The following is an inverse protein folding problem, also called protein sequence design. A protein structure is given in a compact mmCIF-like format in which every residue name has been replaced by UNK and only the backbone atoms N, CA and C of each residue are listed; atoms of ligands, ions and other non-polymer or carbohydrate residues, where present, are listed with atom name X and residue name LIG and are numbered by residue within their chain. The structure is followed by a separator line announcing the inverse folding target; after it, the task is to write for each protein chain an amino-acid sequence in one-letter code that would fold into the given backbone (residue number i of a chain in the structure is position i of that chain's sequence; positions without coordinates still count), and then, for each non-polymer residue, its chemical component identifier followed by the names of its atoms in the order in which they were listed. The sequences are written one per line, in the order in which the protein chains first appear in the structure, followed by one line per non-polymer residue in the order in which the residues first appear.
data_IF_916358117268
#
_entry.id   IF_916358117268
#
_cell.length_a   1.000
_cell.length_b   1.000
_cell.length_c   1.000
_cell.angle_alpha   90.00
_cell.angle_beta   90.00
_cell.angle_gamma   90.00
#
_symmetry.space_group_name_H-M   'P 1'
#
loop_
_entity.id
_entity.type
_entity.pdbx_description
1 polymer ?
#
# COMPACT_ATOMS: atom_id res chain seq x y z
N UNK A 1 11.13 33.32 -1.85
CA UNK A 1 9.41 32.47 -1.91
C UNK A 1 8.56 33.60 -2.42
N UNK A 2 7.06 33.15 -3.66
CA UNK A 2 6.35 33.84 -3.77
C UNK A 2 5.66 34.38 -2.66
N UNK A 3 4.88 35.18 -2.37
CA UNK A 3 3.51 35.36 -0.93
C UNK A 3 3.26 34.47 -0.88
N UNK A 4 2.25 33.94 -2.07
CA UNK A 4 1.24 33.06 -2.17
C UNK A 4 1.49 31.56 -2.00
N UNK A 5 3.01 31.13 -1.69
CA UNK A 5 3.64 29.62 -1.28
C UNK A 5 3.85 29.38 0.11
N UNK A 6 3.88 30.61 0.67
CA UNK A 6 4.07 31.16 2.10
C UNK A 6 2.85 31.08 2.41
N UNK A 7 1.77 31.88 2.13
CA UNK A 7 0.56 31.94 2.56
C UNK A 7 -0.71 30.57 2.37
N UNK A 8 0.12 29.77 1.24
CA UNK A 8 -0.44 28.19 1.53
C UNK A 8 0.25 27.55 2.45
N UNK A 9 1.63 27.68 2.63
CA UNK A 9 2.04 26.80 3.64
C UNK A 9 1.36 27.19 4.84
N UNK A 10 1.45 28.51 5.44
CA UNK A 10 0.58 28.61 6.67
C UNK A 10 -1.21 28.00 6.48
N UNK A 11 -1.55 28.38 5.73
CA UNK A 11 -3.00 27.76 5.49
C UNK A 11 -3.06 26.13 6.03
N UNK A 12 -1.93 25.60 5.40
CA UNK A 12 -1.51 23.87 5.35
C UNK A 12 -1.61 23.76 7.02
N UNK A 13 -0.58 24.69 7.55
CA UNK A 13 -0.18 24.94 8.94
C UNK A 13 -1.43 24.91 10.14
N UNK A 14 -2.15 25.72 9.98
CA UNK A 14 -3.94 26.07 10.24
C UNK A 14 -4.49 24.59 10.28
N UNK A 15 -4.43 24.05 9.43
CA UNK A 15 -5.58 22.76 9.49
C UNK A 15 -4.70 21.74 10.10
N UNK A 16 -3.61 21.54 10.03
CA UNK A 16 -2.82 20.69 10.87
C UNK A 16 -3.15 20.99 12.28
N UNK A 17 -2.85 22.17 12.36
CA UNK A 17 -2.77 22.46 13.96
C UNK A 17 -4.71 22.21 14.42
N UNK A 18 -5.38 22.04 13.53
CA UNK A 18 -6.66 22.09 14.15
C UNK A 18 -7.16 20.86 14.13
N UNK A 19 -6.92 19.96 13.31
CA UNK A 19 -6.83 18.42 13.46
C UNK A 19 -6.29 17.52 14.01
N UNK A 20 -4.70 18.14 14.76
CA UNK A 20 -4.08 17.98 15.79
C UNK A 20 -3.70 18.66 17.29
N UNK A 21 -4.83 19.20 17.46
CA UNK A 21 -4.05 19.90 18.72
C UNK A 21 -3.61 19.67 19.55
N UNK A 22 -2.49 21.06 20.32
CA UNK A 22 -0.98 20.50 20.62
C UNK A 22 -0.40 19.90 20.32
N UNK A 23 -0.45 18.62 19.28
CA UNK A 23 0.27 17.60 18.71
C UNK A 23 1.14 18.02 17.59
N UNK A 24 0.58 18.76 16.65
CA UNK A 24 1.19 18.87 15.69
C UNK A 24 2.22 19.85 16.16
N UNK A 25 1.77 21.52 16.89
CA UNK A 25 2.92 22.30 17.57
C UNK A 25 3.97 21.91 17.85
N UNK A 26 3.94 20.52 19.15
CA UNK A 26 4.99 20.48 19.23
C UNK A 26 5.61 19.23 18.47
N UNK A 27 5.36 18.87 17.44
CA UNK A 27 6.60 18.21 17.08
C UNK A 27 6.80 19.15 16.02
N UNK A 28 6.04 20.11 15.33
CA UNK A 28 6.34 21.07 14.09
C UNK A 28 7.23 22.57 14.57
N UNK A 29 6.44 23.29 15.87
CA UNK A 29 6.37 24.30 16.03
C UNK A 29 5.30 24.64 15.63
N UNK A 30 4.77 26.39 15.96
CA UNK A 30 3.89 27.07 16.25
C UNK A 30 3.79 27.63 14.84
N UNK A 31 4.90 27.90 14.06
CA UNK A 31 4.91 28.22 12.58
C UNK A 31 5.65 27.83 11.71
N UNK A 32 5.52 28.00 10.32
CA UNK A 32 6.26 27.51 9.04
C UNK A 32 7.48 28.55 9.00
N UNK A 33 7.61 29.55 9.64
CA UNK A 33 8.38 31.19 9.19
C UNK A 33 8.82 31.30 10.79
N UNK A 34 10.00 32.04 10.83
CA UNK A 34 10.75 32.30 11.83
C UNK A 34 10.29 34.08 11.41
N UNK A 35 10.84 35.01 12.50
CA UNK A 35 10.10 36.15 12.41
C UNK A 35 10.80 37.30 11.30
N UNK A 36 11.83 36.70 10.91
CA UNK A 36 12.71 36.67 9.98
C UNK A 36 12.65 36.92 8.32
N UNK A 37 11.25 36.01 8.52
CA UNK A 37 10.68 36.02 7.07
C UNK A 37 11.09 34.50 6.26
N UNK A 38 12.04 34.26 7.27
CA UNK A 38 12.84 32.48 6.71
C UNK A 38 12.07 31.36 6.98
N UNK A 39 11.78 30.19 5.98
CA UNK A 39 11.24 29.07 6.49
C UNK A 39 12.38 28.33 8.09
N UNK A 40 11.04 27.67 8.98
CA UNK A 40 11.93 27.05 10.03
C UNK A 40 12.42 25.43 9.21
N UNK A 41 12.99 24.72 9.81
CA UNK A 41 13.20 23.66 9.34
C UNK A 41 12.35 22.72 9.26
N UNK A 42 11.60 22.79 9.65
CA UNK A 42 9.91 21.94 9.64
C UNK A 42 9.15 22.54 8.43
N UNK A 43 9.58 24.01 8.35
CA UNK A 43 8.66 24.74 7.37
C UNK A 43 9.35 24.34 5.89
N UNK A 44 10.82 24.19 6.24
CA UNK A 44 11.67 23.87 4.49
C UNK A 44 11.14 22.64 4.51
N UNK A 45 10.83 21.57 5.38
CA UNK A 45 10.59 20.27 4.94
C UNK A 45 9.05 20.03 4.32
N UNK A 46 7.97 20.40 5.22
CA UNK A 46 7.14 20.43 4.73
C UNK A 46 6.67 21.64 3.32
N UNK A 47 7.02 22.35 3.35
CA UNK A 47 7.72 22.98 1.77
C UNK A 47 7.68 22.50 1.24
N UNK A 48 8.84 20.89 0.42
CA UNK A 48 9.46 20.25 -0.66
C UNK A 48 8.31 19.25 -0.63
N UNK A 49 7.41 18.79 0.69
CA UNK A 49 6.38 17.82 0.45
C UNK A 49 5.31 18.46 -0.25
N UNK A 50 4.78 19.96 -0.03
CA UNK A 50 3.68 20.80 -0.58
C UNK A 50 3.98 20.94 -2.09
N UNK A 51 5.40 21.47 -2.68
CA UNK A 51 5.78 21.90 -3.70
C UNK A 51 5.69 20.64 -4.55
N UNK A 52 5.11 20.77 -5.55
CA UNK A 52 4.80 20.62 -6.83
C UNK A 52 3.69 19.19 -7.09
N UNK A 53 2.83 19.63 -5.46
CA UNK A 53 1.64 18.90 -5.98
C UNK A 53 0.48 19.54 -6.35
N UNK A 54 -0.09 18.85 -6.77
CA UNK A 54 -1.96 19.68 -7.30
C UNK A 54 -3.05 19.65 -6.06
N UNK A 55 -3.71 20.58 -6.37
CA UNK A 55 -4.33 21.00 -5.01
C UNK A 55 -5.20 19.94 -4.64
N UNK A 56 -5.92 18.86 -5.89
CA UNK A 56 -6.61 17.17 -5.85
C UNK A 56 -5.54 16.54 -4.88
N UNK A 57 -4.04 16.47 -5.31
CA UNK A 57 -3.33 15.68 -4.43
C UNK A 57 -3.21 16.22 -2.50
N UNK A 58 -3.20 17.48 -2.50
CA UNK A 58 -3.35 17.87 -1.04
C UNK A 58 -4.63 17.71 -0.21
N UNK A 59 -5.43 17.83 -1.44
CA UNK A 59 -6.87 17.53 -0.86
C UNK A 59 -7.00 16.33 -0.31
N UNK A 60 -6.69 15.29 -1.11
CA UNK A 60 -6.54 13.72 -0.89
C UNK A 60 -5.82 13.54 0.42
N UNK A 61 -4.73 14.02 0.51
CA UNK A 61 -3.70 13.69 1.52
C UNK A 61 -4.41 14.05 3.03
N UNK A 62 -5.05 15.56 3.21
CA UNK A 62 -5.94 16.18 3.79
C UNK A 62 -7.38 15.17 4.51
N UNK A 63 -7.95 14.82 3.20
CA UNK A 63 -9.16 14.00 3.63
C UNK A 63 -8.44 12.59 4.36
N UNK A 64 -7.56 12.07 4.02
CA UNK A 64 -6.78 10.79 4.54
C UNK A 64 -6.63 11.23 6.40
N UNK A 65 -5.50 12.33 6.62
CA UNK A 65 -6.11 12.94 7.40
C UNK A 65 -7.24 12.54 8.61
N UNK A 66 -8.33 12.71 8.16
CA UNK A 66 -9.57 13.08 8.83
C UNK A 66 -10.48 12.01 9.09
N UNK A 67 -9.80 10.64 7.62
CA UNK A 67 -10.98 9.78 7.47
C UNK A 67 -9.98 8.72 8.58
N UNK A 68 -8.93 8.51 8.28
CA UNK A 68 -7.68 7.83 9.17
C UNK A 68 -7.73 7.72 10.92
N UNK A 69 -8.31 8.93 11.23
CA UNK A 69 -8.57 8.60 12.44
C UNK A 69 -7.88 8.52 13.59
N UNK A 70 -6.50 9.18 12.70
CA UNK A 70 -5.06 8.96 13.26
C UNK A 70 -4.96 10.07 14.64
N UNK A 71 -4.79 9.44 16.00
CA UNK A 71 -4.04 10.30 17.38
C UNK A 71 -3.33 11.19 17.12
N UNK A 72 -2.38 11.15 16.36
CA UNK A 72 -0.78 11.72 16.13
C UNK A 72 -0.82 12.57 14.71
N UNK A 73 0.09 13.36 13.89
CA UNK A 73 -0.24 13.91 12.91
C UNK A 73 1.21 13.31 12.30
N UNK A 74 0.31 12.60 10.82
CA UNK A 74 1.67 12.39 10.32
C UNK A 74 2.67 12.68 10.01
N UNK A 75 4.15 12.34 9.75
CA UNK A 75 5.13 12.55 9.32
C UNK A 75 5.24 13.64 7.66
N UNK A 76 6.01 14.37 7.19
CA UNK A 76 6.29 14.61 5.53
C UNK A 76 6.20 13.64 5.07
N UNK A 77 7.03 12.54 5.21
CA UNK A 77 6.77 11.38 4.20
C UNK A 77 5.89 11.00 4.26
N UNK A 78 4.72 10.40 5.14
CA UNK A 78 3.64 9.77 5.18
C UNK A 78 2.69 10.69 4.53
N UNK A 79 2.87 11.83 5.00
CA UNK A 79 1.75 12.97 4.29
C UNK A 79 1.93 12.76 2.52
N UNK A 80 2.87 12.95 2.08
CA UNK A 80 2.98 13.00 0.69
C UNK A 80 2.60 11.21 0.14
N UNK A 81 2.50 10.47 0.64
CA UNK A 81 2.14 8.93 0.38
C UNK A 81 0.77 9.00 0.09
N UNK A 82 -0.37 9.88 1.48
CA UNK A 82 -1.12 10.15 1.43
C UNK A 82 -1.54 11.16 0.18
N UNK A 83 -1.08 12.08 -0.63
CA UNK A 83 -1.30 12.49 -1.33
C UNK A 83 -1.32 12.14 -2.58
N UNK A 84 -0.63 11.09 -2.75
CA UNK A 84 -0.31 10.68 -3.57
C UNK A 84 -1.14 8.80 -3.75
N UNK A 85 -1.97 9.24 -3.05
CA UNK A 85 -3.25 8.13 -2.74
C UNK A 85 -2.47 6.34 -2.13
N UNK A 86 -1.67 6.84 -1.63
CA UNK A 86 -0.35 5.38 -1.41
C UNK A 86 -1.62 4.62 -0.49
N UNK A 87 -1.66 3.66 -0.51
CA UNK A 87 -2.18 2.38 0.28
C UNK A 87 -1.01 2.26 1.91
N UNK A 88 -1.42 1.99 3.25
CA UNK A 88 -0.58 1.65 3.89
C UNK A 88 0.14 0.22 3.96
N UNK A 89 1.38 -0.20 4.05
CA UNK A 89 1.21 -2.08 3.83
C UNK A 89 0.28 -3.02 4.76
N UNK A 90 -0.23 -2.47 5.87
CA UNK A 90 -1.24 -3.58 5.87
C UNK A 90 -2.46 -3.15 5.35
N UNK A 91 -2.25 -2.19 4.20
CA UNK A 91 -4.02 -2.14 3.54
C UNK A 91 -3.04 -3.20 1.98
N UNK A 92 -2.15 -3.12 1.19
CA UNK A 92 -1.73 -3.83 0.36
C UNK A 92 -1.34 -5.26 1.05
N UNK A 93 -0.94 -5.45 1.85
CA UNK A 93 -1.11 -7.14 2.83
C UNK A 93 -2.55 -7.72 2.75
N UNK A 94 -3.80 -7.11 3.16
CA UNK A 94 -5.07 -7.53 2.71
C UNK A 94 -5.46 -7.52 1.58
N UNK A 95 -5.18 -6.91 0.94
CA UNK A 95 -5.30 -7.39 -0.92
C UNK A 95 -5.16 -8.03 -1.49
N UNK A 96 -3.51 -8.38 -1.46
CA UNK A 96 -2.57 -9.96 -1.44
C UNK A 96 -3.28 -10.48 -1.28
N UNK A 97 -4.65 -10.33 -0.79
CA UNK A 97 -5.19 -12.42 -0.06
C UNK A 97 -5.89 -12.61 -1.38
N UNK A 98 -5.78 -14.10 -1.74
CA UNK A 98 -6.58 -14.30 -2.90
C UNK A 98 -8.43 -13.74 -2.90
N UNK A 99 -9.00 -13.61 -4.11
CA UNK A 99 -10.01 -13.58 -4.28
C UNK A 99 -10.48 -12.01 -3.87
N UNK A 100 -9.79 -10.99 -3.40
CA UNK A 100 -9.64 -9.88 -2.77
C UNK A 100 -10.14 -9.07 -4.18
N UNK A 101 -10.51 -7.23 -4.09
CA UNK A 101 -10.75 -6.44 -4.65
C UNK A 101 -8.86 -5.75 -4.39
N UNK A 102 -8.30 -4.89 -5.28
CA UNK A 102 -6.49 -4.23 -5.46
C UNK A 102 -6.63 -3.51 -5.80
N UNK A 103 -6.63 -2.69 -5.23
CA UNK A 103 -6.11 -1.21 -5.50
C UNK A 103 -5.25 -1.15 -6.72
N UNK A 104 -5.08 -0.52 -8.09
CA UNK A 104 -3.96 -0.59 -8.79
C UNK A 104 -2.44 -0.19 -8.39
N UNK A 105 -2.21 0.40 -6.96
CA UNK A 105 -1.24 0.61 -5.80
C UNK A 105 -0.68 -1.32 -5.96
N UNK A 106 -1.73 -1.73 -5.33
CA UNK A 106 -1.45 -3.26 -5.24
C UNK A 106 -0.77 -4.24 -6.24
N UNK A 107 -1.65 -3.34 -7.19
CA UNK A 107 -1.33 -4.27 -8.58
C UNK A 107 0.13 -4.11 -8.76
N UNK A 108 0.57 -2.99 -9.04
CA UNK A 108 2.08 -2.53 -9.14
C UNK A 108 2.93 -3.32 -8.41
N UNK A 109 3.00 -3.45 -6.86
CA UNK A 109 3.09 -4.24 -5.79
C UNK A 109 3.61 -5.49 -6.40
N UNK A 110 2.42 -6.28 -6.77
CA UNK A 110 2.47 -8.06 -7.17
C UNK A 110 3.56 -7.77 -8.62
N UNK A 111 3.26 -6.79 -8.87
CA UNK A 111 4.16 -6.99 -10.81
C UNK A 111 5.11 -6.68 -9.95
N UNK A 112 5.68 -6.13 -8.88
CA UNK A 112 7.60 -6.54 -8.86
C UNK A 112 7.60 -7.37 -8.02
N UNK A 113 6.91 -8.36 -7.47
CA UNK A 113 7.04 -9.25 -7.19
C UNK A 113 7.37 -10.79 -8.18
N UNK A 114 8.25 -11.60 -7.59
CA UNK A 114 8.19 -13.17 -7.86
C UNK A 114 7.00 -13.51 -7.13
N UNK A 115 5.90 -13.83 -7.72
CA UNK A 115 4.92 -14.49 -7.22
C UNK A 115 4.97 -16.04 -6.81
N UNK A 116 5.75 -16.55 -7.55
CA UNK A 116 5.95 -18.12 -7.42
C UNK A 116 6.65 -18.10 -5.85
N UNK A 117 7.72 -17.60 -5.63
CA UNK A 117 8.68 -17.27 -4.61
C UNK A 117 8.37 -17.17 -3.74
N UNK A 118 7.16 -15.84 -3.73
CA UNK A 118 6.64 -15.42 -2.85
C UNK A 118 5.69 -16.61 -2.57
N UNK A 119 4.72 -17.08 -3.26
CA UNK A 119 3.86 -18.47 -2.67
C UNK A 119 4.45 -19.42 -1.87
N UNK A 120 5.80 -19.83 -2.40
CA UNK A 120 6.77 -21.11 -1.86
C UNK A 120 7.26 -20.69 -0.85
N UNK A 121 7.20 -19.23 -0.52
CA UNK A 121 8.11 -18.90 0.81
C UNK A 121 8.49 -19.78 1.55
N UNK A 122 9.53 -20.29 2.90
CA UNK A 122 9.52 -20.93 3.35
C UNK A 122 8.50 -20.58 4.86
N UNK A 123 8.50 -18.74 5.10
CA UNK A 123 8.04 -18.61 6.14
C UNK A 123 7.48 -17.53 5.69
N UNK A 124 6.47 -16.74 7.04
CA UNK A 124 5.83 -15.69 6.37
C UNK A 124 6.62 -14.26 6.97
N UNK A 125 7.89 -14.65 7.48
CA UNK A 125 8.89 -13.15 7.99
C UNK A 125 9.74 -13.24 6.67
N UNK A 126 10.26 -14.11 5.68
CA UNK A 126 10.54 -13.92 4.36
C UNK A 126 9.29 -13.73 3.75
N UNK A 127 8.37 -13.93 3.70
CA UNK A 127 7.33 -13.35 2.27
C UNK A 127 6.83 -11.92 3.20
N UNK A 128 6.79 -11.76 4.27
CA UNK A 128 6.81 -10.06 4.26
C UNK A 128 7.94 -9.59 3.75
N UNK A 129 9.32 -9.35 4.37
CA UNK A 129 10.27 -9.03 3.52
C UNK A 129 9.95 -8.79 2.08
N UNK A 130 9.95 -9.59 1.09
CA UNK A 130 9.85 -9.82 -0.09
C UNK A 130 8.60 -8.78 -0.64
N UNK A 131 7.55 -8.52 0.20
CA UNK A 131 6.65 -7.76 -0.01
C UNK A 131 6.80 -6.43 0.17
N UNK A 132 7.52 -5.92 1.44
CA UNK A 132 8.02 -4.70 1.96
C UNK A 132 9.13 -4.16 0.70
N UNK A 133 9.63 -4.95 0.42
CA UNK A 133 10.71 -4.82 -0.60
C UNK A 133 9.75 -4.23 -1.98
N UNK A 134 8.94 -4.93 -2.21
CA UNK A 134 8.42 -4.30 -3.59
C UNK A 134 7.26 -3.44 -3.39
N UNK A 135 6.86 -3.13 -2.00
CA UNK A 135 6.10 -2.07 -1.82
C UNK A 135 6.80 -0.72 -1.88
N UNK A 136 8.31 -0.80 -0.86
CA UNK A 136 9.43 0.34 -0.72
C UNK A 136 9.55 0.93 -2.69
N UNK A 137 9.55 -0.38 -3.28
CA UNK A 137 9.93 0.32 -4.68
C UNK A 137 8.95 0.39 -5.72
N UNK A 138 7.81 0.37 -5.16
CA UNK A 138 6.36 0.62 -5.63
C UNK A 138 5.87 2.19 -5.32
N UNK A 139 6.26 2.18 -3.89
CA UNK A 139 6.46 4.07 -3.28
C UNK A 139 7.03 4.66 -4.29
N UNK A 140 8.47 4.52 -4.58
CA UNK A 140 9.17 5.12 -5.73
C UNK A 140 8.85 5.37 -6.65
N UNK A 141 8.48 4.47 -7.13
CA UNK A 141 7.90 4.10 -8.75
C UNK A 141 6.46 5.74 -8.91
N UNK A 142 6.16 5.53 -7.58
CA UNK A 142 4.61 6.35 -7.69
C UNK A 142 4.84 7.88 -7.12
N UNK A 143 6.03 7.96 -6.16
CA UNK A 143 7.12 9.32 -5.56
C UNK A 143 7.68 10.23 -7.23
N UNK A 144 8.41 8.86 -8.22
CA UNK A 144 8.93 9.63 -9.58
C UNK A 144 7.48 9.88 -10.56
N UNK A 145 6.33 9.81 -10.15
CA UNK A 145 5.10 10.29 -10.99
C UNK A 145 4.76 9.22 -12.12
N UNK A 146 5.57 7.81 -11.89
CA UNK A 146 5.23 7.15 -12.63
C UNK A 146 3.84 6.32 -12.72
N UNK A 147 2.75 6.21 -13.88
CA UNK A 147 1.88 5.87 -13.53
C UNK A 147 1.95 4.38 -12.60
N UNK A 148 0.41 4.62 -12.00
CA UNK A 148 0.04 3.53 -11.48
C UNK A 148 -1.22 2.37 -12.49
N UNK A 149 -1.26 1.00 -12.49
CA UNK A 149 -2.02 0.27 -13.48
C UNK A 149 -3.72 0.18 -12.77
N UNK A 150 -4.32 0.08 -13.35
CA UNK A 150 -6.04 -0.19 -13.26
C UNK A 150 -6.10 -1.08 -11.86
N UNK A 151 -7.02 -0.99 -10.94
CA UNK A 151 -7.42 -1.37 -10.42
C UNK A 151 -8.15 -2.76 -10.76
N UNK A 152 -8.08 -3.97 -9.77
CA UNK A 152 -8.81 -5.33 -9.73
C UNK A 152 -9.58 -5.73 -8.85
N UNK A 153 -10.41 -5.23 -9.63
CA UNK A 153 -12.08 -6.08 -8.89
C UNK A 153 -12.02 -7.42 -8.29
N UNK A 154 -12.54 -7.55 -7.13
CA UNK A 154 -12.84 -8.85 -6.80
C UNK A 154 -13.19 -9.72 -8.11
N UNK A 155 -12.90 -10.80 -8.46
CA UNK A 155 -13.07 -12.06 -9.27
C UNK A 155 -13.83 -13.18 -8.46
N UNK A 156 -14.74 -13.90 -8.61
CA UNK A 156 -15.15 -14.58 -7.74
C UNK A 156 -13.92 -16.01 -8.04
N UNK A 157 -13.29 -16.40 -7.39
CA UNK A 157 -12.51 -17.81 -7.74
C UNK A 157 -13.44 -18.63 -8.17
N UNK A 158 -13.03 -19.04 -9.21
CA UNK A 158 -13.34 -20.66 -9.52
C UNK A 158 -12.95 -21.13 -8.40
N UNK A 159 -13.55 -21.97 -7.65
CA UNK A 159 -13.27 -23.24 -6.45
C UNK A 159 -13.20 -23.86 -7.87
N UNK A 160 -11.89 -24.86 -8.02
CA UNK A 160 -11.47 -26.06 -8.80
C UNK A 160 -12.20 -26.44 -7.93
N UNK A 161 -13.37 -27.13 -8.56
CA UNK A 161 -14.52 -28.06 -8.32
C UNK A 161 -12.92 -29.53 -8.26
N UNK A 162 -12.80 -30.20 -7.12
CA UNK A 162 -12.81 -32.01 -7.51
C UNK A 162 -13.91 -32.33 -8.46
N UNK A 163 -13.07 -32.49 -9.40
CA UNK A 163 -14.18 -33.10 -10.70
C UNK A 163 -14.84 -34.23 -10.28
N UNK A 164 -15.71 -34.42 -9.72
CA UNK A 164 -16.49 -35.87 -9.95
C UNK A 164 -16.00 -36.76 -10.65
N UNK A 165 -15.59 -37.76 -9.68
CA UNK A 165 -15.44 -38.68 -10.77
C UNK A 165 -16.60 -39.53 -11.22
N UNK A 166 -16.55 -39.27 -12.44
CA UNK A 166 -17.65 -39.78 -13.43
C UNK A 166 -18.16 -41.01 -13.07
N UNK A 167 -17.58 -42.01 -13.21
CA UNK A 167 -17.28 -43.39 -12.77
C UNK A 167 -16.04 -43.65 -11.41
N UNK A 168 -16.85 -43.99 -10.48
CA UNK A 168 -15.83 -44.68 -9.23
C UNK A 168 -15.05 -46.24 -9.25
N UNK A 169 -16.22 -46.85 -9.62
CA UNK A 169 -15.21 -48.15 -10.30
C UNK A 169 -14.47 -48.13 -11.06
N UNK A 170 -14.28 -47.57 -12.52
CA UNK A 170 -13.69 -47.27 -13.25
C UNK A 170 -12.41 -46.58 -12.84
N UNK A 171 -12.09 -45.47 -11.67
CA UNK A 171 -10.74 -45.06 -11.44
C UNK A 171 -10.55 -46.00 -9.95
N UNK A 172 -11.74 -47.08 -9.72
CA UNK A 172 -11.18 -47.98 -8.77
C UNK A 172 -9.74 -48.65 -9.30
N UNK A 173 -10.69 -49.29 -10.26
CA UNK A 173 -9.74 -50.34 -11.21
C UNK A 173 -8.48 -49.90 -12.32
N UNK A 174 -8.69 -48.58 -12.10
CA UNK A 174 -6.92 -48.03 -12.65
C UNK A 174 -6.51 -47.66 -11.79
N UNK A 175 -6.68 -47.51 -10.70
CA UNK A 175 -6.20 -47.13 -9.23
C UNK A 175 -5.06 -48.41 -8.87
N UNK A 176 -6.17 -49.80 -8.80
CA UNK A 176 -5.79 -51.18 -8.46
C UNK A 176 -4.70 -51.58 -9.77
N UNK A 177 -4.48 -51.50 -10.80
CA UNK A 177 -3.90 -51.45 -12.46
C UNK A 177 -2.26 -50.67 -11.56
N UNK A 178 -2.41 -49.18 -11.16
CA UNK A 178 -1.48 -48.70 -11.51
C UNK A 178 -0.69 -49.06 -10.26
N UNK A 179 -1.28 -49.48 -9.04
CA UNK A 179 -0.75 -49.97 -7.98
C UNK A 179 0.14 -51.43 -8.03
N UNK A 180 -0.48 -52.12 -8.70
CA UNK A 180 0.10 -53.57 -8.86
C UNK A 180 1.47 -53.16 -9.71
N UNK A 181 1.46 -52.33 -11.16
CA UNK A 181 2.41 -52.52 -11.58
C UNK A 181 3.30 -51.48 -10.81
N UNK A 182 3.25 -50.71 -9.76
CA UNK A 182 4.10 -49.69 -9.19
C UNK A 182 4.87 -50.44 -8.44
N UNK A 183 4.31 -51.88 -7.93
CA UNK A 183 4.48 -52.85 -6.72
C UNK A 183 4.02 -52.50 -5.48
N UNK A 184 3.03 -51.65 -4.93
CA UNK A 184 2.22 -51.23 -4.13
C UNK A 184 1.24 -52.12 -2.81
N UNK A 185 0.92 -53.90 -4.79
CA UNK A 185 -0.26 -54.56 -4.57
C UNK A 185 0.62 -55.81 -3.45
N UNK A 186 1.12 -55.41 -2.32
CA UNK A 186 1.58 -56.83 -1.73
C UNK A 186 0.76 -56.72 -0.05
N UNK A 187 -0.45 -58.02 0.30
CA UNK A 187 -0.92 -58.44 1.68
C UNK A 187 -1.36 -57.72 2.80
#
# INVERSE_FOLDING_TARGET
MSDQATSYLWEFWKQMTAMFPGKWERENGAAPVKKDGSLTIAGTTWFQVLKGRTVAQHAKGMNCCLTEGREWPPNAGRFLTMCLDIPVMAAVEREMAPGRPQSGFTVLVRSLLDLHVYATADNGFQQRRMLEEAYSRAVQHVVDGKPVPQPVLAVEQEKHGVHLVRDRDSARSAMARAAADLGFGGA
#
